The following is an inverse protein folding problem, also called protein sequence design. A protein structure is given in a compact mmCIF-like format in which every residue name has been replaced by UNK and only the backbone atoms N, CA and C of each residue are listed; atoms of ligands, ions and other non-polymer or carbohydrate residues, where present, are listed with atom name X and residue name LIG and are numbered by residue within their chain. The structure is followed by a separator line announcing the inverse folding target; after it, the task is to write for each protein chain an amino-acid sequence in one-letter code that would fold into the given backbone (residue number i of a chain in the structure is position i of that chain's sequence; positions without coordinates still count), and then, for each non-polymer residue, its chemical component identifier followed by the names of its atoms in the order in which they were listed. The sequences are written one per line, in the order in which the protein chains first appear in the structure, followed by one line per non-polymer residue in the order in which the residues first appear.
data_IF_696361306483
#
_entry.id   IF_696361306483
#
_cell.length_a   1.000
_cell.length_b   1.000
_cell.length_c   1.000
_cell.angle_alpha   90.00
_cell.angle_beta   90.00
_cell.angle_gamma   90.00
#
_symmetry.space_group_name_H-M   'P 1'
#
loop_
_entity.id
_entity.type
_entity.pdbx_description
1 polymer ?
#
# COMPACT_ATOMS: atom_id res chain seq x y z
N UNK A 1 14.56 47.37 36.84
CA UNK A 1 15.25 46.58 35.91
C UNK A 1 14.90 44.97 36.27
N UNK A 2 14.94 44.39 37.94
CA UNK A 2 14.76 43.03 37.99
C UNK A 2 13.32 42.55 37.55
N UNK A 3 12.61 43.24 37.94
CA UNK A 3 10.89 42.56 37.03
C UNK A 3 10.96 42.77 35.99
N UNK A 4 11.06 43.70 34.80
CA UNK A 4 11.03 43.62 33.39
C UNK A 4 12.03 42.07 33.04
N UNK A 5 13.01 41.68 33.91
CA UNK A 5 13.96 40.76 33.49
C UNK A 5 13.20 39.25 33.51
N UNK A 6 12.10 39.32 34.72
CA UNK A 6 11.17 38.35 34.92
C UNK A 6 10.41 38.41 34.38
N UNK A 7 9.35 39.30 33.67
CA UNK A 7 8.57 39.50 32.78
C UNK A 7 9.10 38.72 31.48
N UNK A 8 10.16 38.87 31.22
CA UNK A 8 11.14 38.92 29.71
C UNK A 8 10.95 37.11 29.61
N UNK A 9 11.42 36.69 31.19
CA UNK A 9 11.99 34.88 31.41
C UNK A 9 10.28 34.69 31.07
N UNK A 10 9.41 34.76 31.78
CA UNK A 10 8.13 34.18 31.41
C UNK A 10 7.52 34.04 30.25
N UNK A 11 7.75 34.93 29.07
CA UNK A 11 7.32 35.46 27.86
C UNK A 11 8.22 34.31 27.27
N UNK A 12 9.34 33.96 27.46
CA UNK A 12 10.23 33.22 26.54
C UNK A 12 9.83 31.26 27.21
N UNK A 13 9.22 31.65 28.34
CA UNK A 13 9.21 30.16 28.75
C UNK A 13 7.61 29.15 28.02
N UNK A 14 7.01 30.47 27.53
CA UNK A 14 5.44 30.01 26.80
C UNK A 14 6.00 29.35 25.13
N UNK A 15 7.39 28.58 24.83
CA UNK A 15 7.17 28.16 23.74
C UNK A 15 6.95 27.11 23.75
N UNK A 16 5.77 26.76 23.78
CA UNK A 16 5.11 25.12 23.41
C UNK A 16 5.17 24.92 22.05
N UNK A 17 6.34 23.93 21.86
CA UNK A 17 6.68 23.29 20.22
C UNK A 17 5.50 22.64 20.18
N UNK A 18 4.67 23.27 19.77
CA UNK A 18 3.52 22.46 18.69
C UNK A 18 4.12 21.18 18.12
N UNK A 19 4.21 20.05 18.73
CA UNK A 19 5.18 18.94 17.75
C UNK A 19 3.40 18.80 16.77
N UNK A 20 3.93 18.57 15.75
CA UNK A 20 2.95 18.80 14.70
C UNK A 20 2.07 17.50 14.93
N UNK A 21 1.51 17.12 15.87
CA UNK A 21 1.04 15.48 15.75
C UNK A 21 -0.11 15.05 14.23
N UNK A 22 1.11 13.83 13.50
CA UNK A 22 0.55 13.54 12.57
C UNK A 22 -1.06 13.44 12.91
N UNK A 23 -1.87 13.59 11.71
CA UNK A 23 -3.22 13.32 12.23
C UNK A 23 -3.22 12.03 11.91
N UNK A 24 -4.14 11.14 13.38
CA UNK A 24 -4.67 10.33 13.45
C UNK A 24 -6.01 9.70 13.17
N UNK A 25 -5.93 8.76 12.47
CA UNK A 25 -7.42 7.91 12.06
C UNK A 25 -8.44 7.54 12.78
N UNK A 26 -9.26 7.64 12.88
CA UNK A 26 -10.27 6.83 13.49
C UNK A 26 -11.40 5.84 12.55
N UNK A 27 -11.55 5.00 11.98
CA UNK A 27 -12.64 4.40 10.89
C UNK A 27 -12.85 3.30 11.83
N UNK A 28 -13.93 3.21 11.20
CA UNK A 28 -15.01 1.64 11.76
C UNK A 28 -16.13 1.67 10.39
N UNK A 29 -16.06 0.74 9.80
CA UNK A 29 -16.95 0.14 8.62
C UNK A 29 -17.06 -1.37 9.12
N UNK A 30 -18.31 -1.86 8.61
CA UNK A 30 -18.75 -3.21 8.47
C UNK A 30 -19.77 -3.12 7.61
N UNK A 31 -19.14 -4.11 6.46
CA UNK A 31 -19.58 -4.48 5.60
C UNK A 31 -19.81 -3.73 4.64
N UNK A 32 -19.35 -2.32 4.19
CA UNK A 32 -19.08 -0.96 3.44
C UNK A 32 -18.23 -1.11 2.21
N UNK A 33 -19.47 -0.59 1.42
CA UNK A 33 -18.40 -0.43 -0.31
C UNK A 33 -16.79 0.14 0.18
N UNK A 34 -16.05 0.12 -0.68
CA UNK A 34 -14.34 0.63 -0.15
C UNK A 34 -15.12 2.03 -0.71
N UNK A 35 -15.80 2.46 -1.47
CA UNK A 35 -15.02 3.61 -1.08
C UNK A 35 -15.94 4.63 -0.29
N UNK A 36 -17.04 4.43 0.70
CA UNK A 36 -17.71 4.93 1.70
C UNK A 36 -16.69 4.81 2.49
N UNK A 37 -15.58 3.57 2.78
CA UNK A 37 -14.84 4.26 3.62
C UNK A 37 -13.94 5.14 3.01
N UNK A 38 -13.13 5.08 1.69
CA UNK A 38 -12.68 6.37 1.23
C UNK A 38 -12.90 7.55 1.41
N UNK A 39 -13.87 7.61 1.66
CA UNK A 39 -14.85 9.28 1.67
C UNK A 39 -15.39 9.59 3.23
N UNK A 40 -14.46 8.22 4.06
CA UNK A 40 -14.82 8.46 5.34
C UNK A 40 -13.20 9.38 5.81
N UNK A 41 -12.41 8.62 5.14
CA UNK A 41 -10.73 8.97 5.30
C UNK A 41 -10.64 10.38 4.71
N UNK A 42 -11.43 11.03 3.39
CA UNK A 42 -11.54 12.12 3.24
C UNK A 42 -11.92 12.95 3.77
N UNK A 43 -13.12 12.79 4.43
CA UNK A 43 -13.61 13.88 5.64
C UNK A 43 -12.77 14.07 6.35
N UNK A 44 -12.63 13.08 7.50
CA UNK A 44 -11.66 13.19 8.66
C UNK A 44 -9.76 13.74 8.56
N UNK A 45 -9.48 14.10 6.84
CA UNK A 45 -7.92 14.05 7.18
C UNK A 45 -7.32 14.91 5.51
N UNK A 46 -9.03 15.69 5.03
CA UNK A 46 -9.21 16.95 4.03
C UNK A 46 -7.89 16.20 3.05
N UNK A 47 -7.90 15.02 2.74
CA UNK A 47 -7.04 14.21 1.30
C UNK A 47 -7.96 13.81 0.62
N UNK A 48 -7.39 13.89 -0.96
CA UNK A 48 -8.76 12.94 -1.85
C UNK A 48 -7.92 12.02 -2.44
N UNK A 49 -8.55 11.11 -2.73
CA UNK A 49 -8.90 9.79 -3.09
C UNK A 49 -8.43 10.09 -5.16
N UNK A 50 -7.53 9.94 -5.71
CA UNK A 50 -7.51 9.76 -7.34
C UNK A 50 -7.30 8.67 -7.65
N UNK A 51 -8.01 8.06 -8.68
CA UNK A 51 -8.35 6.42 -9.05
C UNK A 51 -9.37 6.83 -10.06
N UNK A 52 -8.59 5.46 -11.20
CA UNK A 52 -9.77 5.24 -11.98
C UNK A 52 -10.71 3.99 -11.63
N UNK A 53 -12.13 4.49 -11.94
CA UNK A 53 -13.12 3.55 -11.17
C UNK A 53 -13.05 2.13 -11.44
N UNK A 54 -12.50 1.91 -12.68
CA UNK A 54 -12.23 0.62 -13.27
C UNK A 54 -11.75 -0.08 -12.53
N UNK A 55 -10.60 -0.03 -10.93
CA UNK A 55 -9.40 -0.59 -10.39
C UNK A 55 -10.71 -1.07 -9.42
N UNK A 56 -11.79 -0.58 -8.95
CA UNK A 56 -12.29 -0.93 -7.94
C UNK A 56 -13.63 -2.19 -8.04
N UNK A 57 -13.85 -2.64 -9.28
CA UNK A 57 -14.80 -3.42 -9.52
C UNK A 57 -14.15 -4.91 -9.34
N UNK A 58 -15.21 -5.61 -8.46
CA UNK A 58 -14.91 -6.86 -8.17
C UNK A 58 -14.62 -6.47 -6.81
N UNK A 59 -13.83 -5.82 -6.21
CA UNK A 59 -13.97 -5.67 -4.93
C UNK A 59 -15.19 -5.77 -3.71
N UNK A 60 -15.48 -6.69 -3.37
CA UNK A 60 -16.33 -7.11 -2.46
C UNK A 60 -16.07 -6.33 -0.92
N UNK A 61 -17.82 -6.04 -0.26
CA UNK A 61 -17.69 -5.06 0.63
C UNK A 61 -16.62 -5.61 2.18
N UNK A 62 -16.40 -4.29 2.58
CA UNK A 62 -15.11 -4.60 3.28
C UNK A 62 -15.34 -4.20 4.88
N UNK A 63 -15.27 -5.37 5.75
CA UNK A 63 -14.79 -4.58 7.26
C UNK A 63 -13.80 -4.02 7.53
N UNK A 64 -13.57 -2.86 8.26
CA UNK A 64 -12.19 -2.61 8.60
C UNK A 64 -12.57 -1.82 9.79
N UNK A 65 -11.56 -1.43 10.76
CA UNK A 65 -11.75 -0.80 11.89
C UNK A 65 -9.92 -0.68 11.92
N UNK A 66 -9.83 0.85 12.12
CA UNK A 66 -8.47 1.59 12.63
C UNK A 66 -8.89 2.49 13.27
N UNK A 67 -8.32 2.55 14.71
CA UNK A 67 -8.18 3.28 16.00
C UNK A 67 -7.18 4.25 16.21
N UNK A 68 -7.05 5.41 16.25
CA UNK A 68 -6.20 6.40 16.44
C UNK A 68 -4.69 5.60 15.56
N UNK A 69 -4.75 5.31 13.99
CA UNK A 69 -3.73 5.05 13.64
C UNK A 69 -2.92 6.16 12.89
N UNK A 70 -1.97 6.39 12.44
CA UNK A 70 -1.30 7.35 10.88
C UNK A 70 -1.91 7.15 9.94
N UNK A 71 -2.46 7.93 8.80
CA UNK A 71 -3.04 8.04 7.60
C UNK A 71 -1.89 6.47 6.67
N UNK A 72 -0.69 6.79 7.23
CA UNK A 72 -0.07 5.48 6.07
C UNK A 72 -0.06 4.19 6.83
N UNK A 73 -0.47 4.02 8.27
CA UNK A 73 -0.87 2.72 9.12
C UNK A 73 -2.16 2.02 8.16
N UNK A 74 -2.88 3.07 8.50
CA UNK A 74 -4.65 2.97 7.98
C UNK A 74 -4.60 2.55 6.46
N UNK A 75 -4.35 3.38 5.25
CA UNK A 75 -3.75 2.99 4.16
C UNK A 75 -3.57 1.63 3.71
N UNK A 76 -2.22 1.58 4.26
CA UNK A 76 -1.55 -0.21 4.14
C UNK A 76 -2.39 -1.34 4.96
N UNK A 77 -3.02 -0.95 6.08
CA UNK A 77 -3.81 -2.26 6.80
C UNK A 77 -5.01 -2.07 5.62
N UNK A 78 -5.90 -1.03 5.07
CA UNK A 78 -6.61 -1.51 4.47
C UNK A 78 -6.88 -1.75 2.47
N UNK A 79 -5.11 -1.55 2.23
CA UNK A 79 -4.86 -2.03 1.21
C UNK A 79 -4.14 -3.14 0.83
N UNK A 80 -3.72 -3.82 2.07
CA UNK A 80 -2.89 -5.00 2.33
C UNK A 80 -3.49 -6.57 2.10
N UNK A 81 -4.69 -6.54 1.82
CA UNK A 81 -5.93 -7.35 1.50
C UNK A 81 -6.44 -7.07 0.03
N UNK A 82 -6.46 -5.84 -0.49
CA UNK A 82 -6.88 -5.29 -1.39
C UNK A 82 -5.43 -5.58 -2.95
N UNK A 83 -6.02 -5.58 -4.53
CA UNK A 83 -5.16 -5.81 -5.27
C UNK A 83 -5.10 -4.32 -5.93
N UNK A 84 -4.77 -3.71 -5.21
CA UNK A 84 -4.44 -1.85 -5.56
C UNK A 84 -3.72 -1.78 -4.02
N UNK A 85 -2.64 -0.62 -5.01
CA UNK A 85 -1.48 -0.15 -4.34
C UNK A 85 -1.73 1.72 -4.09
N UNK A 86 -1.00 2.01 -3.41
CA UNK A 86 -1.28 3.74 -2.92
C UNK A 86 0.22 4.27 -2.79
N UNK A 87 -0.21 5.82 -3.41
CA UNK A 87 0.97 6.95 -3.63
C UNK A 87 0.32 7.97 -2.63
N UNK A 88 0.91 8.70 -1.92
CA UNK A 88 0.70 9.96 -1.47
C UNK A 88 1.89 10.82 -1.79
N UNK A 89 0.91 11.91 -2.47
CA UNK A 89 1.36 13.38 -3.44
C UNK A 89 1.45 14.19 -2.49
N UNK A 90 1.28 14.71 -1.83
CA UNK A 90 0.53 16.24 -1.13
C UNK A 90 -0.54 15.56 -0.41
N UNK A 91 -1.16 16.43 -0.96
CA UNK A 91 -2.94 16.18 -0.44
C UNK A 91 -3.59 14.96 -1.30
N UNK A 92 -3.12 14.50 -2.27
CA UNK A 92 -3.58 13.51 -2.42
C UNK A 92 -3.37 12.12 -2.28
N UNK A 93 -3.90 11.21 -2.74
CA UNK A 93 -3.94 9.31 -2.40
C UNK A 93 -4.22 9.08 -3.64
N UNK A 94 -2.95 8.77 -4.42
CA UNK A 94 -3.19 8.44 -5.95
C UNK A 94 -3.24 6.66 -5.67
N UNK A 95 -4.48 6.10 -5.90
CA UNK A 95 -4.63 4.48 -5.89
C UNK A 95 -3.94 4.19 -7.31
N UNK A 96 -3.93 2.49 -7.83
CA UNK A 96 -2.88 1.95 -8.79
C UNK A 96 -3.70 0.65 -8.64
N UNK A 97 -3.99 -0.28 -9.60
CA UNK A 97 -3.93 -1.73 -9.74
C UNK A 97 -2.74 -1.93 -9.50
N UNK A 98 -2.48 -3.25 -8.42
CA UNK A 98 -1.21 -4.24 -8.56
C UNK A 98 -1.00 -5.04 -9.71
N UNK A 99 -0.27 -5.01 -10.19
CA UNK A 99 -0.30 -6.15 -11.66
C UNK A 99 -0.49 -7.64 -10.92
N UNK A 100 -1.17 -8.45 -11.12
CA UNK A 100 -1.23 -9.20 -10.48
C UNK A 100 0.16 -9.75 -11.48
N UNK A 101 1.08 -10.50 -10.43
CA UNK A 101 1.66 -11.80 -10.80
C UNK A 101 1.26 -12.84 -10.52
N UNK A 102 1.11 -13.96 -11.48
CA UNK A 102 1.19 -15.48 -11.39
C UNK A 102 2.28 -16.02 -11.74
N UNK A 103 2.93 -16.82 -10.51
CA UNK A 103 3.80 -17.63 -10.49
C UNK A 103 3.60 -19.21 -11.33
N UNK A 104 3.69 -19.32 -12.94
CA UNK A 104 3.83 -20.29 -13.40
C UNK A 104 5.58 -21.32 -12.56
N UNK A 105 5.18 -23.02 -12.49
CA UNK A 105 5.90 -23.50 -12.12
C UNK A 105 5.70 -24.93 -12.87
N UNK A 106 6.97 -25.61 -13.40
CA UNK A 106 6.81 -26.60 -14.39
C UNK A 106 8.04 -27.10 -14.80
N UNK A 107 8.29 -27.88 -15.17
CA UNK A 107 9.76 -28.78 -15.91
C UNK A 107 9.10 -28.60 -17.46
N UNK A 108 10.27 -28.26 -18.34
CA UNK A 108 10.20 -28.21 -19.64
C UNK A 108 11.16 -29.55 -20.01
N UNK A 109 10.48 -30.49 -20.75
CA UNK A 109 11.28 -31.59 -21.00
C UNK A 109 11.52 -31.91 -22.81
N UNK A 110 12.41 -32.12 -23.59
CA UNK A 110 12.31 -32.42 -24.71
C UNK A 110 11.18 -33.99 -25.18
N UNK A 111 10.52 -33.36 -26.36
CA UNK A 111 9.41 -34.21 -26.93
C UNK A 111 9.71 -35.78 -27.26
N UNK A 112 10.72 -36.15 -27.58
CA UNK A 112 11.39 -37.00 -28.52
C UNK A 112 11.75 -37.54 -27.17
N UNK A 113 13.13 -37.27 -26.28
CA UNK A 113 13.89 -37.94 -25.46
C UNK A 113 12.93 -38.41 -24.17
N UNK A 114 12.33 -37.39 -24.05
CA UNK A 114 11.89 -36.85 -22.73
C UNK A 114 12.95 -36.11 -21.57
N UNK A 115 13.87 -36.08 -21.66
CA UNK A 115 14.82 -35.50 -20.97
C UNK A 115 14.84 -34.00 -20.62
N UNK A 116 15.54 -33.60 -19.29
CA UNK A 116 14.81 -32.22 -19.04
C UNK A 116 15.80 -31.40 -20.09
N UNK A 117 15.13 -30.28 -20.76
CA UNK A 117 16.33 -29.39 -20.92
C UNK A 117 16.10 -28.23 -19.80
N UNK A 118 17.93 -28.17 -19.91
CA UNK A 118 18.52 -27.59 -19.08
C UNK A 118 19.05 -26.12 -19.31
N UNK A 119 19.40 -25.29 -19.14
CA UNK A 119 19.68 -23.71 -19.74
C UNK A 119 18.30 -23.47 -20.48
N UNK A 120 17.36 -24.21 -21.08
CA UNK A 120 16.05 -23.41 -21.54
C UNK A 120 15.58 -21.98 -20.76
N UNK A 121 15.47 -21.25 -21.73
CA UNK A 121 15.15 -19.46 -21.50
C UNK A 121 13.32 -19.98 -21.77
N UNK A 122 12.49 -19.90 -20.79
CA UNK A 122 11.05 -19.57 -20.73
C UNK A 122 10.69 -18.04 -20.59
N UNK A 123 9.84 -17.26 -21.65
CA UNK A 123 9.37 -15.85 -21.50
C UNK A 123 7.79 -15.72 -22.20
N UNK A 124 7.71 -15.12 -21.18
CA UNK A 124 5.82 -14.25 -21.36
C UNK A 124 6.40 -13.32 -23.06
N UNK A 125 5.44 -13.51 -23.69
CA UNK A 125 6.09 -12.96 -25.27
C UNK A 125 4.97 -11.41 -25.18
N UNK A 126 4.29 -11.58 -24.21
CA UNK A 126 3.67 -10.31 -23.55
C UNK A 126 4.19 -8.87 -23.03
N UNK A 127 5.07 -9.36 -21.98
CA UNK A 127 5.57 -8.60 -21.09
C UNK A 127 7.36 -8.93 -21.45
N UNK A 128 7.43 -9.69 -21.95
CA UNK A 128 9.07 -9.65 -22.37
C UNK A 128 10.07 -10.26 -21.26
N UNK A 129 9.50 -10.24 -19.91
CA UNK A 129 9.59 -11.45 -18.78
C UNK A 129 10.39 -12.46 -19.01
N UNK A 130 11.38 -13.15 -18.73
CA UNK A 130 11.50 -14.95 -18.52
C UNK A 130 12.36 -15.21 -17.62
N UNK A 131 12.79 -16.32 -17.64
CA UNK A 131 13.80 -16.49 -16.65
C UNK A 131 14.50 -17.95 -17.49
N UNK A 132 15.58 -18.23 -17.63
CA UNK A 132 16.23 -19.45 -17.90
C UNK A 132 16.20 -20.52 -16.12
N UNK A 133 16.01 -21.80 -17.26
CA UNK A 133 15.87 -23.14 -16.39
C UNK A 133 17.01 -23.42 -15.53
N UNK A 134 17.53 -23.45 -14.50
CA UNK A 134 19.06 -23.58 -14.47
C UNK A 134 18.22 -25.05 -13.40
N UNK A 135 19.47 -25.72 -13.54
CA UNK A 135 19.67 -27.45 -13.30
C UNK A 135 19.37 -26.59 -11.29
N UNK A 136 18.17 -27.11 -10.68
CA UNK A 136 18.26 -27.72 -9.72
C UNK A 136 18.11 -29.57 -9.36
N UNK A 137 19.12 -29.97 -9.23
CA UNK A 137 19.52 -31.40 -9.11
C UNK A 137 18.88 -31.30 -6.83
N UNK A 138 17.76 -31.15 -6.88
CA UNK A 138 17.66 -31.82 -5.19
C UNK A 138 16.76 -32.72 -5.79
N UNK A 139 17.18 -34.18 -5.61
CA UNK A 139 17.46 -35.06 -5.39
C UNK A 139 18.08 -35.13 -3.66
N UNK A 140 17.17 -35.52 -2.74
CA UNK A 140 16.65 -35.50 -1.62
C UNK A 140 15.71 -36.20 -1.21
#
# INVERSE_FOLDING_TARGET
MKLILLIILIIFGFQSSAWGQAPTLSIEAKQEPIQEIMKKIEHQTGMTFSYDPSILKGISRITFKSDNQSISECLTRLFQKLPLSYQINGTHIILKKLPRSVTISGFVRDKATTEYLIGASVYDSRTQRGTCLLYTSDAA
#
